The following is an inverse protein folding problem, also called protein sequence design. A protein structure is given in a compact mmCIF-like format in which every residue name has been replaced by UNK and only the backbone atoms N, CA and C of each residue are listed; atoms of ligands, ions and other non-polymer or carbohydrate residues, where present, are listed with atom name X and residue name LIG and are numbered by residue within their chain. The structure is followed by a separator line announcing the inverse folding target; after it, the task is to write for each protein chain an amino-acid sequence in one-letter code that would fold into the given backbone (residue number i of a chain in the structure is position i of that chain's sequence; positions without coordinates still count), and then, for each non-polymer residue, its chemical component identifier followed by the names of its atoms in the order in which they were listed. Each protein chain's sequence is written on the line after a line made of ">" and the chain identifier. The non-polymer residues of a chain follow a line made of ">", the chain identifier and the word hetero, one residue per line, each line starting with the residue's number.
data_IF_767327932888
#
_entry.id   IF_767327932888
#
_cell.length_a   1.000
_cell.length_b   1.000
_cell.length_c   1.000
_cell.angle_alpha   90.00
_cell.angle_beta   90.00
_cell.angle_gamma   90.00
#
_symmetry.space_group_name_H-M   'P 1'
#
loop_
_entity.id
_entity.type
_entity.pdbx_description
1 polymer ?
#
# COMPACT_ATOMS: atom_id res chain seq x y z
N UNK A 1 -18.24 -5.30 9.65
CA UNK A 1 -17.00 -6.09 10.47
C UNK A 1 -17.47 -5.49 11.37
N UNK A 2 -17.09 -6.63 12.47
CA UNK A 2 -17.03 -7.06 13.97
C UNK A 2 -16.00 -6.64 14.95
N UNK A 3 -16.24 -5.56 15.80
CA UNK A 3 -14.70 -5.14 16.51
C UNK A 3 -14.95 -5.92 17.99
N UNK A 4 -13.99 -6.80 18.51
CA UNK A 4 -13.90 -7.29 19.80
C UNK A 4 -12.33 -7.18 19.85
N UNK A 5 -12.05 -6.60 21.16
CA UNK A 5 -10.57 -6.71 21.92
C UNK A 5 -9.77 -6.00 20.83
N UNK A 6 -10.02 -4.68 20.46
CA UNK A 6 -9.55 -3.85 19.74
C UNK A 6 -9.02 -4.82 17.87
N UNK A 7 -9.70 -5.87 17.95
CA UNK A 7 -9.43 -6.34 16.66
C UNK A 7 -10.47 -6.60 15.97
N UNK A 8 -10.17 -6.55 14.43
CA UNK A 8 -11.02 -6.41 13.58
C UNK A 8 -11.49 -7.79 12.79
N UNK A 9 -12.67 -8.26 13.24
CA UNK A 9 -13.30 -9.42 12.79
C UNK A 9 -14.38 -9.30 11.72
N UNK A 10 -14.44 -10.20 10.71
CA UNK A 10 -15.55 -10.34 9.65
C UNK A 10 -15.82 -12.33 9.22
N UNK A 11 -16.62 -12.77 8.10
CA UNK A 11 -16.56 -13.66 7.64
C UNK A 11 -15.82 -13.89 6.74
N UNK A 12 -15.77 -15.41 6.26
CA UNK A 12 -14.71 -15.90 5.37
C UNK A 12 -15.07 -15.54 3.92
N UNK A 13 -16.14 -15.40 3.57
CA UNK A 13 -16.87 -14.82 2.22
C UNK A 13 -16.86 -13.60 2.07
N UNK A 14 -16.46 -12.83 3.16
CA UNK A 14 -16.84 -11.19 3.17
C UNK A 14 -15.37 -10.83 3.50
N UNK A 15 -14.23 -11.49 3.86
CA UNK A 15 -12.97 -11.07 4.03
C UNK A 15 -12.52 -11.48 2.31
N UNK A 16 -12.92 -12.53 2.00
CA UNK A 16 -12.73 -13.15 0.38
C UNK A 16 -13.38 -11.87 -1.01
N UNK A 17 -14.86 -11.64 -0.53
CA UNK A 17 -15.22 -10.88 -1.20
C UNK A 17 -15.03 -9.13 -1.39
N UNK A 18 -13.87 -8.61 -0.47
CA UNK A 18 -13.88 -6.88 0.01
C UNK A 18 -14.73 -6.90 0.52
N UNK A 19 -15.90 -7.20 1.07
CA UNK A 19 -16.50 -6.44 1.92
C UNK A 19 -16.95 -6.60 3.24
N UNK A 20 -15.60 -6.65 3.88
CA UNK A 20 -15.21 -7.08 5.61
C UNK A 20 -15.39 -6.15 6.13
N UNK A 21 -15.44 -4.72 5.54
CA UNK A 21 -15.93 -3.46 6.37
C UNK A 21 -17.32 -3.27 6.45
N UNK A 22 -18.39 -3.85 5.64
CA UNK A 22 -19.56 -3.83 5.85
C UNK A 22 -20.16 -5.07 5.94
N UNK A 23 -19.41 -5.99 6.72
CA UNK A 23 -19.54 -7.42 7.17
C UNK A 23 -21.01 -7.58 8.37
N UNK A 24 -22.50 -7.66 8.46
CA UNK A 24 -23.06 -7.95 9.42
C UNK A 24 -23.58 -9.14 9.96
N UNK A 25 -22.95 -10.43 9.19
CA UNK A 25 -23.11 -11.69 9.31
C UNK A 25 -22.65 -12.17 10.81
N UNK A 26 -23.86 -12.87 11.70
CA UNK A 26 -23.66 -13.19 13.13
C UNK A 26 -23.20 -15.00 13.03
N UNK A 27 -24.22 -15.26 11.61
CA UNK A 27 -24.28 -16.74 11.45
C UNK A 27 -23.13 -17.53 11.18
N UNK A 28 -22.37 -16.64 10.86
CA UNK A 28 -20.80 -17.32 10.19
C UNK A 28 -19.66 -17.41 11.36
N UNK A 29 -18.93 -17.99 10.92
CA UNK A 29 -17.44 -18.22 11.17
C UNK A 29 -16.79 -16.78 11.42
N UNK A 30 -16.77 -15.99 12.20
CA UNK A 30 -15.64 -15.02 12.70
C UNK A 30 -14.13 -15.00 12.45
N UNK A 31 -13.31 -14.37 11.31
CA UNK A 31 -11.95 -14.53 11.38
C UNK A 31 -11.39 -13.21 11.89
N UNK A 32 -10.26 -12.69 12.43
CA UNK A 32 -9.37 -11.97 12.57
C UNK A 32 -8.89 -11.09 11.00
N UNK A 33 -9.32 -9.84 10.90
CA UNK A 33 -8.80 -9.04 9.85
C UNK A 33 -7.89 -8.57 9.95
N UNK A 34 -6.62 -9.23 9.71
CA UNK A 34 -5.16 -8.93 9.86
C UNK A 34 -4.97 -7.05 9.18
N UNK A 35 -4.02 -6.42 9.43
CA UNK A 35 -3.54 -5.30 8.57
C UNK A 35 -3.54 -5.87 6.98
N UNK A 36 -4.32 -5.71 5.98
CA UNK A 36 -4.21 -5.56 4.57
C UNK A 36 -3.49 -4.22 4.09
N UNK A 37 -2.29 -4.47 3.46
CA UNK A 37 -1.49 -3.68 2.79
C UNK A 37 -0.77 -4.07 1.54
N UNK A 38 -1.09 -3.69 0.04
CA UNK A 38 0.26 -3.93 -0.51
C UNK A 38 1.29 -3.01 -0.32
N UNK A 39 2.25 -3.48 -0.57
CA UNK A 39 3.84 -3.06 0.20
C UNK A 39 3.54 -1.69 -1.13
N UNK A 40 4.46 -0.75 -0.44
CA UNK A 40 4.34 0.69 -1.43
C UNK A 40 5.11 0.40 -2.55
N UNK A 41 4.13 0.46 -3.64
CA UNK A 41 5.09 -0.22 -5.08
C UNK A 41 6.13 1.51 -5.53
N UNK A 42 6.24 2.03 -5.13
CA UNK A 42 7.34 3.34 -5.02
C UNK A 42 7.74 3.77 -3.90
N UNK A 43 8.98 4.60 -4.38
CA UNK A 43 9.55 4.92 -3.37
C UNK A 43 8.60 6.35 -2.36
N UNK A 44 9.33 6.79 -1.60
CA UNK A 44 9.13 8.24 -0.70
C UNK A 44 8.89 9.60 -1.82
N UNK A 45 9.92 9.34 -2.23
CA UNK A 45 10.72 10.66 -3.60
C UNK A 45 9.58 10.18 -4.38
N UNK A 46 8.78 9.53 -5.54
CA UNK A 46 8.37 9.85 -6.68
C UNK A 46 6.71 9.49 -6.12
N UNK A 47 6.51 9.21 -4.68
CA UNK A 47 5.44 9.40 -4.31
C UNK A 47 5.14 11.12 -4.06
N UNK A 48 5.95 11.83 -3.55
CA UNK A 48 5.79 13.17 -3.18
C UNK A 48 6.16 13.98 -4.48
N UNK A 49 6.82 13.28 -5.71
CA UNK A 49 6.36 14.24 -6.94
C UNK A 49 4.92 14.47 -7.57
N UNK A 50 4.50 12.96 -7.47
CA UNK A 50 2.80 12.58 -7.88
C UNK A 50 2.09 13.73 -7.11
N UNK A 51 2.28 14.46 -5.61
CA UNK A 51 1.60 15.09 -4.65
C UNK A 51 1.75 16.65 -5.11
N UNK A 52 3.05 16.93 -5.39
CA UNK A 52 3.66 18.09 -5.37
C UNK A 52 3.51 18.77 -6.66
N UNK A 53 4.26 17.86 -7.65
CA UNK A 53 4.32 18.28 -9.24
C UNK A 53 2.80 17.34 -9.93
N UNK A 54 2.27 16.94 -9.79
CA UNK A 54 1.47 16.13 -10.41
C UNK A 54 2.13 15.05 -11.77
N UNK A 55 2.97 14.58 -11.42
CA UNK A 55 3.90 13.69 -12.07
C UNK A 55 3.34 12.46 -12.09
N UNK A 56 3.18 11.79 -13.08
CA UNK A 56 3.03 10.58 -13.26
C UNK A 56 4.15 9.52 -14.21
N UNK A 57 5.24 9.34 -13.26
CA UNK A 57 6.11 8.91 -13.96
C UNK A 57 6.06 7.62 -13.06
N UNK A 58 6.60 6.44 -14.01
CA UNK A 58 6.97 5.13 -13.45
C UNK A 58 8.10 4.89 -12.15
N UNK A 59 8.04 4.15 -11.58
CA UNK A 59 8.95 4.65 -10.31
C UNK A 59 10.37 3.14 -10.81
N UNK A 60 11.07 3.29 -10.71
CA UNK A 60 11.67 2.14 -11.33
C UNK A 60 13.23 2.03 -9.93
N UNK A 61 12.79 2.73 -8.75
CA UNK A 61 13.51 2.77 -7.84
C UNK A 61 14.01 1.32 -7.11
N UNK A 62 13.03 0.36 -7.25
CA UNK A 62 12.70 -1.05 -6.67
C UNK A 62 14.15 -1.44 -7.09
N UNK A 63 14.64 -1.21 -7.67
CA UNK A 63 16.30 -2.17 -8.22
C UNK A 63 17.22 -1.80 -7.23
N UNK A 64 16.96 -0.57 -6.72
CA UNK A 64 18.30 -0.16 -5.98
C UNK A 64 18.46 -0.42 -4.46
N UNK A 65 17.48 -1.20 -3.93
CA UNK A 65 17.10 -1.14 -2.34
C UNK A 65 17.16 -2.66 -2.21
N UNK A 66 18.36 -2.83 -2.05
CA UNK A 66 19.00 -4.23 -1.50
C UNK A 66 20.26 -4.67 -0.40
N UNK A 67 20.44 -2.43 -0.15
CA UNK A 67 21.30 -2.35 1.46
C UNK A 67 20.67 -1.39 1.70
N UNK A 68 20.87 -1.98 3.20
CA UNK A 68 20.11 -0.91 4.71
C UNK A 68 21.15 0.07 4.77
N UNK A 69 20.91 1.39 5.16
CA UNK A 69 21.67 2.22 6.13
C UNK A 69 22.22 2.76 5.68
N UNK A 70 22.03 4.26 5.36
CA UNK A 70 23.35 5.70 5.45
C UNK A 70 22.80 6.43 4.27
N UNK A 71 22.49 7.80 5.29
CA UNK A 71 21.97 9.10 4.53
C UNK A 71 23.22 9.39 3.78
N UNK A 72 22.82 9.99 2.15
CA UNK A 72 23.49 10.69 1.07
C UNK A 72 24.21 10.26 -0.26
N UNK A 73 22.63 10.18 -1.05
CA UNK A 73 23.05 10.98 -2.09
C UNK A 73 21.83 11.03 -2.78
N UNK A 74 20.76 12.22 -2.61
CA UNK A 74 19.46 12.47 -3.06
C UNK A 74 19.48 12.81 -4.64
N UNK A 75 19.69 11.29 -5.28
CA UNK A 75 18.54 11.85 -6.73
C UNK A 75 18.42 10.14 -7.50
N UNK A 76 16.71 10.61 -7.43
CA UNK A 76 15.87 9.44 -8.27
C UNK A 76 16.64 10.11 -9.34
N UNK A 77 17.08 9.82 -10.20
CA UNK A 77 16.53 10.74 -11.58
C UNK A 77 15.20 10.25 -12.18
N UNK A 78 14.28 10.47 -11.79
CA UNK A 78 12.92 10.19 -12.27
C UNK A 78 12.39 11.60 -12.69
N UNK A 79 13.03 12.93 -12.09
CA UNK A 79 12.71 13.97 -12.64
C UNK A 79 13.20 14.62 -14.28
N UNK A 80 13.85 13.54 -14.85
CA UNK A 80 14.37 13.54 -16.21
C UNK A 80 13.50 12.54 -17.19
N UNK A 81 13.48 11.24 -16.97
CA UNK A 81 12.82 10.27 -17.87
C UNK A 81 11.68 10.34 -18.10
N UNK A 82 11.12 11.30 -18.13
CA UNK A 82 9.68 11.97 -18.70
C UNK A 82 9.38 11.77 -20.01
N UNK A 83 9.26 10.58 -20.19
CA UNK A 83 9.10 9.59 -21.63
C UNK A 83 7.67 9.71 -21.89
N UNK A 84 6.74 11.21 -22.25
CA UNK A 84 5.37 10.92 -22.35
C UNK A 84 5.45 10.06 -23.52
N UNK A 85 4.89 8.75 -22.98
CA UNK A 85 3.94 7.81 -23.89
C UNK A 85 2.39 7.96 -23.21
#
# INVERSE_FOLDING_TARGET
>A
MVLIAEKKYACEACIKGHRASVCQHTDRPLFEIKRKGRPVSQCQHCRELRKTKQVHVKCMCALRNNDSDYASSSTCECDRTGSRL
#
